data_IF_979097591538
#
_entry.id   IF_979097591538
#
_cell.length_a   1.000
_cell.length_b   1.000
_cell.length_c   1.000
_cell.angle_alpha   90.00
_cell.angle_beta   90.00
_cell.angle_gamma   90.00
#
_symmetry.space_group_name_H-M   'P 1'
#
loop_
_entity.id
_entity.type
_entity.pdbx_description
1 polymer ?
#
# COMPACT_ATOMS: atom_id res chain seq x y z
N UNK A 1 -20.12 28.67 65.02
CA UNK A 1 -19.37 29.42 66.35
C UNK A 1 -18.62 27.65 66.33
N UNK A 2 -17.16 28.46 66.40
CA UNK A 2 -16.41 28.27 67.19
C UNK A 2 -15.66 27.77 68.14
N UNK A 3 -14.70 26.45 68.30
CA UNK A 3 -13.19 27.11 67.41
C UNK A 3 -12.09 26.15 68.30
N UNK A 4 -11.08 26.10 67.69
CA UNK A 4 -9.77 26.09 67.85
C UNK A 4 -9.38 24.65 68.66
N UNK A 5 -8.32 23.92 68.71
CA UNK A 5 -7.05 23.75 69.46
C UNK A 5 -5.74 24.15 68.34
N UNK A 6 -5.15 24.78 68.25
CA UNK A 6 -4.00 25.15 67.66
C UNK A 6 -3.03 24.25 68.45
N UNK A 7 -1.73 23.83 67.50
CA UNK A 7 -0.35 23.80 67.82
C UNK A 7 0.52 23.86 67.15
N UNK A 8 1.43 24.73 67.54
CA UNK A 8 2.18 25.16 67.68
C UNK A 8 3.61 24.77 66.87
N UNK A 9 3.78 26.16 66.30
CA UNK A 9 5.48 25.48 65.43
C UNK A 9 6.97 25.10 66.60
N UNK A 10 7.65 24.38 66.53
CA UNK A 10 8.77 25.27 66.02
C UNK A 10 9.35 25.23 64.83
N UNK A 11 10.32 26.28 64.11
CA UNK A 11 11.60 26.81 63.09
C UNK A 11 12.56 26.00 63.04
N UNK A 12 13.28 25.72 61.89
CA UNK A 12 14.02 26.05 61.68
C UNK A 12 15.50 24.67 61.93
N UNK A 13 15.79 24.01 61.24
CA UNK A 13 17.76 24.21 60.81
C UNK A 13 17.23 23.68 59.13
N UNK A 14 18.18 24.14 58.52
CA UNK A 14 18.32 24.30 57.26
C UNK A 14 19.55 23.61 56.78
N UNK A 15 19.56 22.46 56.12
CA UNK A 15 20.95 21.66 55.63
C UNK A 15 20.57 21.85 53.39
N UNK A 16 21.83 22.29 53.24
CA UNK A 16 22.31 22.27 52.10
C UNK A 16 22.11 21.55 51.10
N UNK A 17 21.79 21.42 49.42
CA UNK A 17 21.87 20.92 48.57
C UNK A 17 23.56 20.19 48.20
N UNK A 18 24.14 18.82 48.24
CA UNK A 18 25.05 18.55 47.69
C UNK A 18 24.53 18.16 46.41
N UNK A 19 25.05 18.80 44.95
CA UNK A 19 24.98 18.59 43.88
C UNK A 19 27.05 17.83 43.94
N UNK A 20 26.41 16.35 43.09
CA UNK A 20 27.57 15.73 42.71
C UNK A 20 27.81 15.68 40.92
N UNK A 21 28.23 17.31 41.14
CA UNK A 21 29.44 16.60 39.70
C UNK A 21 30.00 15.97 39.64
N UNK A 22 30.21 15.29 38.17
CA UNK A 22 31.28 14.75 37.75
C UNK A 22 31.13 15.17 36.10
N UNK A 23 31.81 16.57 36.05
CA UNK A 23 31.89 17.09 34.72
C UNK A 23 34.26 16.54 34.54
N UNK A 24 33.62 15.33 33.66
CA UNK A 24 34.48 15.33 32.66
C UNK A 24 35.36 16.30 31.83
N UNK A 25 35.83 17.30 31.88
CA UNK A 25 36.56 18.01 31.02
C UNK A 25 37.09 17.26 29.78
N UNK A 26 37.27 17.33 28.99
CA UNK A 26 37.57 17.03 27.30
C UNK A 26 37.63 18.42 26.50
N UNK A 27 38.24 19.36 27.00
CA UNK A 27 38.62 20.59 26.37
C UNK A 27 39.43 20.01 24.94
N UNK A 28 38.01 20.17 24.20
CA UNK A 28 39.02 20.78 22.78
C UNK A 28 39.42 21.34 22.47
N UNK A 29 40.74 22.25 22.60
CA UNK A 29 41.73 22.92 22.01
C UNK A 29 40.88 23.69 20.60
N UNK A 30 40.53 24.84 20.34
CA UNK A 30 40.65 25.46 18.80
C UNK A 30 42.00 25.47 18.50
N UNK A 31 42.19 24.27 17.83
CA UNK A 31 43.61 24.73 17.09
C UNK A 31 43.05 25.18 15.29
N UNK A 32 43.09 26.52 15.19
CA UNK A 32 42.94 26.87 13.57
C UNK A 32 43.98 26.30 12.97
N UNK A 33 43.73 24.77 11.94
CA UNK A 33 44.17 24.86 11.10
C UNK A 33 44.12 24.77 9.74
N UNK A 34 43.66 25.30 8.80
CA UNK A 34 42.96 25.31 7.32
C UNK A 34 42.97 24.14 6.85
N UNK A 35 41.96 23.25 5.75
CA UNK A 35 41.98 22.65 4.57
C UNK A 35 41.35 21.45 5.69
N UNK A 36 40.36 21.20 4.35
CA UNK A 36 39.27 20.13 4.32
C UNK A 36 38.28 19.26 5.27
N UNK A 37 37.18 19.84 5.78
CA UNK A 37 36.19 18.92 6.98
C UNK A 37 34.57 18.79 6.49
N UNK A 38 34.41 18.59 4.95
CA UNK A 38 33.19 18.34 4.61
C UNK A 38 32.93 16.72 4.80
N UNK A 39 33.71 16.33 4.72
CA UNK A 39 33.68 14.53 5.10
C UNK A 39 33.77 13.95 6.58
N UNK A 40 34.18 14.15 7.34
CA UNK A 40 34.16 13.30 8.71
C UNK A 40 33.12 13.33 9.31
N UNK A 41 31.93 14.39 9.32
CA UNK A 41 30.78 14.34 10.00
C UNK A 41 29.26 13.95 9.75
N UNK A 42 29.66 12.79 8.74
CA UNK A 42 28.60 12.02 8.65
C UNK A 42 28.10 11.04 8.95
N UNK A 43 29.06 10.82 9.98
CA UNK A 43 28.79 9.10 10.39
C UNK A 43 28.18 9.61 12.13
N UNK A 44 28.15 10.27 12.53
CA UNK A 44 27.55 11.15 14.30
C UNK A 44 26.01 10.53 14.17
N UNK A 45 25.50 9.62 14.99
CA UNK A 45 24.39 9.68 15.50
C UNK A 45 23.84 10.61 14.96
N UNK A 46 23.74 11.84 16.03
CA UNK A 46 22.80 13.00 15.47
C UNK A 46 22.48 13.07 14.34
N UNK A 47 23.97 13.58 13.26
CA UNK A 47 23.25 13.75 11.64
C UNK A 47 22.65 11.98 11.15
N UNK A 48 23.14 10.76 11.53
CA UNK A 48 22.31 10.02 10.93
C UNK A 48 21.07 10.08 11.68
N UNK A 49 20.68 10.72 12.91
CA UNK A 49 19.16 11.15 12.57
C UNK A 49 18.53 12.34 12.10
N UNK A 50 19.29 13.20 11.89
CA UNK A 50 18.49 14.39 10.68
C UNK A 50 18.57 14.01 9.45
N UNK A 51 19.16 13.07 9.25
CA UNK A 51 19.21 12.34 7.37
C UNK A 51 18.02 11.67 7.86
N UNK A 52 17.66 10.62 8.36
CA UNK A 52 16.41 9.84 8.47
C UNK A 52 15.47 11.02 8.57
N UNK A 53 15.22 11.97 9.47
CA UNK A 53 13.84 12.79 9.65
C UNK A 53 13.66 13.65 8.95
N UNK A 54 14.80 14.13 8.15
CA UNK A 54 14.61 15.55 6.86
C UNK A 54 14.82 14.71 5.52
N UNK A 55 15.11 13.98 5.52
CA UNK A 55 15.58 13.58 3.93
C UNK A 55 15.21 12.14 3.62
N UNK A 56 15.28 11.12 4.77
CA UNK A 56 14.62 9.33 4.06
C UNK A 56 12.43 9.34 4.27
N UNK A 57 12.47 10.10 5.81
CA UNK A 57 11.19 9.67 6.01
C UNK A 57 10.26 10.51 5.12
N UNK A 58 10.34 11.74 4.67
CA UNK A 58 9.60 12.76 3.64
C UNK A 58 9.41 11.92 2.71
N UNK A 59 10.70 11.09 2.05
CA UNK A 59 10.60 10.00 0.76
C UNK A 59 9.86 8.78 0.71
N UNK A 60 9.73 8.33 2.13
CA UNK A 60 8.99 7.31 2.57
C UNK A 60 7.50 6.66 2.11
N UNK A 61 7.50 6.89 0.78
CA UNK A 61 6.01 6.83 -0.02
C UNK A 61 5.37 5.19 -0.19
N UNK A 62 6.24 3.93 0.26
CA UNK A 62 6.19 2.96 0.14
C UNK A 62 5.94 2.53 2.15
N UNK A 63 5.38 1.61 2.12
CA UNK A 63 5.31 0.44 3.44
C UNK A 63 6.60 0.08 3.47
N UNK A 64 7.27 -0.59 3.07
CA UNK A 64 7.95 -1.27 2.82
C UNK A 64 9.64 -0.57 3.49
N UNK A 65 9.64 0.35 3.32
CA UNK A 65 10.55 1.57 2.87
C UNK A 65 10.64 1.78 5.00
N UNK A 66 9.00 2.34 5.16
CA UNK A 66 8.47 2.82 6.51
C UNK A 66 8.96 1.73 7.21
N UNK A 67 8.64 0.65 7.10
CA UNK A 67 8.99 -0.45 8.05
C UNK A 67 10.91 -0.36 8.55
N UNK A 68 11.51 -0.57 6.99
CA UNK A 68 12.90 -0.66 7.15
C UNK A 68 13.82 0.98 8.12
N UNK A 69 12.89 1.93 7.63
CA UNK A 69 13.30 3.00 8.93
C UNK A 69 13.18 3.00 9.78
N UNK A 70 11.97 1.92 9.95
CA UNK A 70 11.13 2.48 11.79
C UNK A 70 12.57 1.01 12.40
N UNK A 71 12.72 0.26 11.94
CA UNK A 71 13.71 -1.00 12.53
C UNK A 71 15.13 -0.24 12.59
N UNK A 72 15.52 0.49 11.64
CA UNK A 72 16.88 1.55 11.57
C UNK A 72 16.77 2.26 12.99
N UNK A 73 15.74 3.05 12.87
CA UNK A 73 15.36 3.96 13.95
C UNK A 73 15.40 3.44 15.57
N UNK A 74 14.68 2.21 15.99
CA UNK A 74 14.64 1.57 16.82
C UNK A 74 16.13 0.79 17.43
N UNK A 75 16.86 0.56 16.35
CA UNK A 75 18.19 -0.29 16.38
C UNK A 75 18.90 1.03 16.95
N UNK A 76 19.07 2.01 16.35
CA UNK A 76 19.99 3.56 16.62
C UNK A 76 19.97 4.31 17.60
N UNK A 77 18.41 5.13 17.25
CA UNK A 77 17.83 5.57 18.27
C UNK A 77 16.99 5.18 19.22
N UNK A 78 16.13 4.69 19.15
CA UNK A 78 15.15 4.43 20.15
C UNK A 78 15.34 4.34 21.27
N UNK A 79 16.39 4.37 21.79
CA UNK A 79 16.66 4.03 23.31
C UNK A 79 16.78 5.48 23.95
N UNK A 80 17.19 6.18 22.80
CA UNK A 80 17.69 8.05 23.49
C UNK A 80 16.89 8.61 23.75
N UNK A 81 16.43 9.12 24.84
CA UNK A 81 14.80 10.31 24.94
C UNK A 81 14.73 11.30 23.82
N UNK A 82 16.21 11.81 24.06
CA UNK A 82 16.25 13.27 23.09
C UNK A 82 16.07 12.79 21.49
N UNK A 83 16.21 11.51 21.34
CA UNK A 83 16.14 11.37 19.84
C UNK A 83 14.71 11.26 19.65
N UNK A 84 14.20 10.36 20.83
CA UNK A 84 12.43 10.06 20.67
C UNK A 84 11.58 11.55 20.42
N UNK A 85 12.30 12.71 21.66
CA UNK A 85 11.59 13.96 21.80
C UNK A 85 11.36 14.54 20.20
N UNK A 86 12.65 14.49 19.32
CA UNK A 86 13.15 15.37 17.98
C UNK A 86 12.14 14.40 17.21
N UNK A 87 12.02 13.36 16.60
CA UNK A 87 11.03 12.45 16.86
C UNK A 87 9.63 12.47 16.37
N UNK A 88 9.12 12.76 17.39
CA UNK A 88 7.78 13.14 17.91
C UNK A 88 7.34 14.79 17.56
N UNK A 89 8.52 15.64 17.88
CA UNK A 89 8.16 17.20 18.04
C UNK A 89 9.04 17.86 16.97
N UNK A 90 9.84 16.84 16.23
CA UNK A 90 10.70 18.03 15.19
C UNK A 90 12.43 18.56 15.63
N UNK A 91 12.14 19.99 15.73
CA UNK A 91 13.25 20.87 16.64
C UNK A 91 12.33 21.37 17.78
N UNK A 92 11.36 20.95 17.96
CA UNK A 92 10.76 21.66 18.87
C UNK A 92 10.99 20.38 20.57
N UNK A 93 10.87 21.27 21.49
CA UNK A 93 10.99 20.38 22.84
C UNK A 93 9.96 20.40 23.77
N UNK A 94 8.85 19.73 23.48
CA UNK A 94 8.12 19.67 24.26
C UNK A 94 8.02 18.36 25.00
N UNK A 95 7.39 18.16 26.56
CA UNK A 95 7.08 17.12 27.10
C UNK A 95 5.46 16.75 27.15
N UNK A 96 4.41 16.98 26.56
CA UNK A 96 3.46 16.32 25.81
C UNK A 96 3.71 15.20 24.92
N UNK A 97 2.52 13.91 24.58
CA UNK A 97 2.65 13.19 23.64
C UNK A 97 2.36 13.96 22.59
N UNK A 98 2.48 13.39 21.21
CA UNK A 98 2.16 14.10 20.13
C UNK A 98 0.63 13.71 19.75
N UNK A 99 -0.12 12.47 20.52
CA UNK A 99 -1.44 13.02 20.58
C UNK A 99 -2.02 14.14 21.54
N UNK A 100 -1.31 14.33 22.38
CA UNK A 100 -1.88 15.52 23.74
C UNK A 100 -1.87 16.94 23.09
N UNK A 101 -0.61 17.21 21.68
CA UNK A 101 -0.45 18.16 21.00
C UNK A 101 -1.48 18.01 19.70
N UNK A 102 -1.76 17.48 19.26
CA UNK A 102 -2.65 17.56 17.89
C UNK A 102 -4.16 17.56 18.69
N UNK A 103 -4.66 16.83 19.72
CA UNK A 103 -5.92 17.25 20.43
C UNK A 103 -5.88 19.09 20.83
N UNK A 104 -5.03 19.59 21.59
CA UNK A 104 -4.13 20.79 21.60
C UNK A 104 -4.75 22.03 20.56
N UNK A 105 -3.72 21.50 18.91
CA UNK A 105 -3.96 22.31 17.90
C UNK A 105 -5.56 22.03 17.28
N UNK A 106 -6.04 20.84 17.62
CA UNK A 106 -7.17 20.89 16.64
C UNK A 106 -8.53 21.38 17.40
N UNK A 107 -8.00 21.45 18.88
CA UNK A 107 -9.46 22.61 19.76
C UNK A 107 -9.38 23.87 19.47
N UNK A 108 -7.90 24.46 19.79
CA UNK A 108 -7.42 25.97 19.42
C UNK A 108 -7.93 26.16 18.01
N UNK A 109 -7.54 25.01 17.17
CA UNK A 109 -8.11 25.80 15.94
C UNK A 109 -9.81 25.83 15.16
N UNK A 110 -10.36 24.97 16.01
CA UNK A 110 -11.75 24.82 16.43
C UNK A 110 -12.56 26.07 17.19
N UNK A 111 -11.74 26.47 18.06
CA UNK A 111 -12.24 28.07 18.22
C UNK A 111 -12.25 29.17 18.15
N UNK A 112 -10.84 29.35 17.35
CA UNK A 112 -10.48 30.34 16.76
C UNK A 112 -10.60 29.99 15.21
N UNK A 113 -11.81 30.97 15.06
CA UNK A 113 -12.03 31.11 13.89
C UNK A 113 -11.51 32.46 13.01
N UNK A 114 -10.20 33.08 13.16
CA UNK A 114 -9.34 33.78 12.62
C UNK A 114 -8.21 32.88 11.66
N UNK A 115 -8.01 31.60 12.04
CA UNK A 115 -6.89 31.39 11.18
C UNK A 115 -7.74 30.56 10.20
N UNK A 116 -7.25 31.04 9.08
CA UNK A 116 -7.74 30.93 7.50
C UNK A 116 -7.00 29.71 6.94
N UNK A 117 -5.69 28.89 7.31
CA UNK A 117 -5.49 28.49 7.01
C UNK A 117 -5.84 26.64 7.04
N UNK A 118 -7.20 26.83 5.68
CA UNK A 118 -7.93 25.47 6.12
C UNK A 118 -7.29 24.31 5.74
N UNK A 119 -5.86 24.46 4.53
CA UNK A 119 -5.15 23.11 4.87
C UNK A 119 -4.36 22.62 5.67
N UNK A 120 -4.01 23.93 6.77
CA UNK A 120 -2.82 22.80 8.83
C UNK A 120 -4.57 22.41 9.35
N UNK A 121 -5.54 22.87 9.44
CA UNK A 121 -6.98 22.30 10.31
C UNK A 121 -6.89 20.83 9.23
N UNK A 122 -6.95 20.40 7.98
CA UNK A 122 -7.47 19.01 7.28
C UNK A 122 -6.27 18.42 7.78
N UNK A 123 -5.29 18.84 7.41
CA UNK A 123 -3.84 17.67 7.76
C UNK A 123 -3.85 17.31 9.50
N UNK A 124 -4.12 18.52 10.37
CA UNK A 124 -4.32 18.25 11.97
C UNK A 124 -5.58 17.18 12.10
N UNK A 125 -6.59 17.12 10.97
CA UNK A 125 -7.80 16.13 10.95
C UNK A 125 -7.20 15.17 10.69
N UNK A 126 -6.73 14.77 9.46
CA UNK A 126 -6.22 13.15 9.43
C UNK A 126 -5.13 12.87 9.66
N UNK A 127 -4.50 13.81 10.01
CA UNK A 127 -3.30 12.91 11.68
C UNK A 127 -4.22 11.89 12.57
N UNK A 128 -5.05 12.99 13.42
CA UNK A 128 -5.84 12.62 14.29
C UNK A 128 -6.73 11.13 13.47
N UNK A 129 -7.50 10.84 12.70
CA UNK A 129 -7.74 10.01 11.90
C UNK A 129 -6.98 8.83 11.70
N UNK A 130 -5.46 8.59 11.16
CA UNK A 130 -4.73 8.01 11.04
C UNK A 130 -4.39 7.38 12.35
N UNK A 131 -4.01 8.16 13.33
CA UNK A 131 -3.32 7.59 14.82
C UNK A 131 -4.42 7.19 15.01
N UNK A 132 -6.03 7.38 15.27
CA UNK A 132 -6.81 6.52 15.44
C UNK A 132 -7.53 5.08 15.04
N UNK A 133 -6.55 5.11 13.90
CA UNK A 133 -6.65 3.40 13.32
C UNK A 133 -5.93 3.20 13.36
N UNK A 134 -4.39 3.56 13.70
CA UNK A 134 -3.51 2.82 14.67
C UNK A 134 -3.72 2.34 15.90
N UNK A 135 -4.79 2.77 16.51
CA UNK A 135 -4.90 2.48 18.48
C UNK A 135 -3.93 3.43 18.60
N UNK A 136 -2.99 4.38 18.48
CA UNK A 136 -2.16 5.62 18.74
C UNK A 136 -2.54 6.33 19.64
N UNK A 137 -3.93 6.77 18.98
CA UNK A 137 -4.93 7.82 19.65
C UNK A 137 -6.33 7.14 20.20
N UNK A 138 -6.70 7.05 21.12
CA UNK A 138 -8.11 6.72 21.60
C UNK A 138 -9.07 7.08 21.10
N UNK A 139 -10.39 5.97 20.73
CA UNK A 139 -11.10 6.78 19.88
C UNK A 139 -12.15 7.53 20.14
N UNK A 140 -12.46 7.99 21.34
CA UNK A 140 -12.32 9.33 22.15
C UNK A 140 -12.45 10.54 21.69
N UNK A 141 -10.70 10.26 21.19
CA UNK A 141 -10.20 12.04 20.35
C UNK A 141 -10.85 12.66 19.37
N UNK A 142 -11.05 11.68 18.31
CA UNK A 142 -11.55 11.58 17.28
C UNK A 142 -12.77 11.86 17.56
N UNK A 143 -14.35 11.15 18.29
CA UNK A 143 -15.38 11.52 18.15
C UNK A 143 -15.29 12.57 19.36
N UNK A 144 -14.63 12.93 20.40
CA UNK A 144 -14.68 14.52 20.53
C UNK A 144 -14.27 15.81 19.32
N UNK A 145 -13.53 15.74 18.96
CA UNK A 145 -13.26 16.35 17.54
C UNK A 145 -14.45 16.21 16.64
N UNK A 146 -14.85 15.36 16.10
CA UNK A 146 -15.95 15.33 15.38
C UNK A 146 -17.46 16.17 16.34
N UNK A 147 -17.62 15.46 17.19
CA UNK A 147 -18.95 16.21 18.52
C UNK A 147 -18.46 17.91 18.30
N UNK A 148 -17.19 18.22 18.40
CA UNK A 148 -16.82 19.84 18.43
C UNK A 148 -17.30 20.45 17.13
N UNK A 149 -16.88 19.93 16.60
CA UNK A 149 -17.06 20.27 14.99
C UNK A 149 -18.79 20.77 14.53
N UNK A 150 -19.55 19.79 15.35
CA UNK A 150 -20.84 19.84 14.85
C UNK A 150 -21.78 21.12 16.28
N UNK A 151 -21.06 21.31 16.46
CA UNK A 151 -21.78 21.83 18.32
C UNK A 151 -21.67 23.26 17.11
N UNK A 152 -20.42 24.01 16.67
CA UNK A 152 -20.50 24.68 15.70
C UNK A 152 -20.83 24.91 13.89
N UNK A 153 -21.57 23.93 14.05
CA UNK A 153 -21.60 23.75 12.39
C UNK A 153 -21.63 24.75 11.23
N UNK A 154 -20.32 25.03 10.96
CA UNK A 154 -20.14 26.62 9.76
C UNK A 154 -18.90 26.46 9.60
N UNK A 155 -18.99 26.97 8.63
CA UNK A 155 -17.47 27.59 7.52
C UNK A 155 -16.94 26.25 7.50
N UNK A 156 -15.80 26.21 7.72
CA UNK A 156 -14.30 25.68 7.73
C UNK A 156 -14.90 24.13 8.84
N UNK A 157 -15.92 24.35 9.95
CA UNK A 157 -15.84 23.19 10.64
C UNK A 157 -16.74 21.96 9.72
N UNK A 158 -17.32 22.01 8.78
CA UNK A 158 -18.23 21.65 8.13
C UNK A 158 -16.67 20.67 7.34
N UNK A 159 -15.74 20.91 6.96
CA UNK A 159 -14.93 20.63 5.86
C UNK A 159 -13.99 19.70 6.66
N UNK A 160 -13.98 20.28 7.73
CA UNK A 160 -13.08 19.22 8.87
C UNK A 160 -13.75 18.00 9.72
N UNK A 161 -14.97 18.32 9.94
CA UNK A 161 -15.88 17.33 10.04
C UNK A 161 -16.31 16.25 9.27
N UNK A 162 -16.01 16.53 7.73
CA UNK A 162 -16.56 15.20 7.03
C UNK A 162 -14.78 14.84 6.70
N UNK A 163 -13.78 15.49 6.91
CA UNK A 163 -12.50 14.76 6.51
C UNK A 163 -12.10 14.18 7.87
N UNK A 164 -12.87 14.07 9.12
CA UNK A 164 -12.56 12.96 9.88
C UNK A 164 -13.13 11.83 9.81
N UNK A 165 -14.62 12.18 9.21
CA UNK A 165 -15.22 10.83 9.23
C UNK A 165 -14.79 10.50 7.81
N UNK A 166 -13.78 10.70 7.16
CA UNK A 166 -13.44 10.46 5.69
C UNK A 166 -11.82 9.46 6.00
N UNK A 167 -11.85 9.92 6.79
CA UNK A 167 -10.28 9.45 7.02
C UNK A 167 -10.65 8.09 8.35
N UNK A 168 -11.70 8.23 9.71
CA UNK A 168 -11.09 7.36 10.51
C UNK A 168 -12.77 6.68 11.14
N UNK A 169 -13.68 7.59 9.83
CA UNK A 169 -15.26 7.19 10.51
C UNK A 169 -15.33 5.75 10.27
N UNK A 170 -15.44 4.80 9.10
CA UNK A 170 -15.62 3.54 8.60
C UNK A 170 -15.09 2.41 10.03
N UNK A 171 -14.14 3.02 10.58
CA UNK A 171 -13.15 2.37 11.41
C UNK A 171 -14.18 2.45 12.37
N UNK A 172 -14.39 3.43 13.11
CA UNK A 172 -15.36 3.71 14.21
C UNK A 172 -16.84 3.13 14.40
N UNK A 173 -17.33 3.16 13.18
CA UNK A 173 -18.73 2.67 12.81
C UNK A 173 -18.50 1.26 12.96
N UNK A 174 -17.13 0.50 12.58
CA UNK A 174 -17.39 -1.00 12.92
C UNK A 174 -17.03 -1.50 13.74
N UNK A 175 -16.10 -0.85 14.77
CA UNK A 175 -15.86 -0.82 15.80
C UNK A 175 -16.79 -1.04 16.82
N UNK A 176 -17.16 -2.24 17.75
CA UNK A 176 -18.55 -2.74 18.70
C UNK A 176 -19.01 -1.76 19.64
N UNK A 177 -17.96 -0.61 20.23
CA UNK A 177 -17.89 -0.20 21.47
C UNK A 177 -17.96 1.77 21.12
N UNK A 178 -17.66 1.90 19.63
CA UNK A 178 -17.34 3.14 19.03
C UNK A 178 -19.05 3.36 18.19
N UNK A 179 -19.76 2.17 17.80
CA UNK A 179 -20.47 1.94 16.70
C UNK A 179 -21.92 3.25 16.95
N UNK A 180 -22.23 3.16 18.80
CA UNK A 180 -23.38 3.84 19.12
C UNK A 180 -23.46 5.03 18.66
N UNK A 181 -22.03 5.66 19.42
CA UNK A 181 -21.35 7.11 19.24
C UNK A 181 -21.36 7.37 18.33
N UNK A 182 -21.02 7.09 17.06
CA UNK A 182 -20.61 7.81 16.01
C UNK A 182 -22.14 7.55 14.96
N UNK A 183 -22.61 6.40 15.35
CA UNK A 183 -23.94 6.93 14.46
C UNK A 183 -24.85 7.79 15.01
N UNK A 184 -24.96 7.82 16.56
CA UNK A 184 -25.56 9.27 16.80
C UNK A 184 -25.11 10.53 16.58
N UNK A 185 -23.66 11.04 16.09
CA UNK A 185 -22.46 12.27 15.49
C UNK A 185 -23.13 12.21 14.22
N UNK A 186 -23.63 11.11 13.44
CA UNK A 186 -23.90 11.03 11.84
C UNK A 186 -25.30 11.51 11.87
N UNK A 187 -26.16 10.84 12.61
CA UNK A 187 -27.37 11.37 12.78
C UNK A 187 -27.53 12.93 12.98
N UNK A 188 -26.81 12.88 13.73
CA UNK A 188 -26.82 14.66 14.58
C UNK A 188 -26.34 15.46 13.21
N UNK A 189 -25.25 15.50 12.47
CA UNK A 189 -24.81 15.84 11.42
C UNK A 189 -25.81 15.74 9.94
N UNK A 190 -26.96 14.88 10.00
CA UNK A 190 -27.23 15.33 8.83
C UNK A 190 -28.84 15.41 9.03
N UNK A 191 -29.02 15.96 10.41
CA UNK A 191 -30.26 16.92 11.22
C UNK A 191 -29.76 18.07 10.87
N UNK A 192 -28.69 18.60 11.15
CA UNK A 192 -28.02 19.79 10.98
C UNK A 192 -27.95 20.68 9.40
N UNK A 193 -27.61 19.20 8.16
CA UNK A 193 -27.70 19.24 6.98
C UNK A 193 -29.14 20.11 6.45
N UNK A 194 -30.48 19.09 7.25
CA UNK A 194 -31.47 19.89 7.07
C UNK A 194 -31.92 21.11 7.52
N UNK A 195 -31.54 21.73 8.71
CA UNK A 195 -32.28 22.42 9.35
C UNK A 195 -31.03 23.90 9.47
N UNK A 196 -29.82 23.56 8.34
CA UNK A 196 -29.32 24.40 8.17
C UNK A 196 -29.25 24.33 6.51
N UNK A 197 -29.52 26.08 6.28
CA UNK A 197 -29.36 26.56 4.86
C UNK A 197 -27.98 26.28 4.11
N UNK A 198 -27.30 25.27 3.94
CA UNK A 198 -25.96 25.04 3.60
C UNK A 198 -25.85 25.30 1.94
N UNK A 199 -24.47 25.77 1.74
CA UNK A 199 -24.61 25.52 0.36
C UNK A 199 -24.84 24.20 -0.33
N UNK A 200 -24.16 23.99 -1.17
CA UNK A 200 -24.51 22.75 -2.43
C UNK A 200 -23.46 22.30 -2.28
N UNK A 201 -21.73 22.48 -1.89
CA UNK A 201 -20.80 22.18 -2.08
C UNK A 201 -20.66 21.15 -0.14
N UNK A 202 -21.16 22.15 0.25
CA UNK A 202 -21.28 21.40 1.75
C UNK A 202 -22.05 20.35 1.89
N UNK A 203 -23.28 20.39 1.18
CA UNK A 203 -24.03 19.18 1.34
C UNK A 203 -23.51 18.02 0.70
N UNK A 204 -22.72 18.46 -0.47
CA UNK A 204 -22.30 17.22 -1.20
C UNK A 204 -21.39 16.57 -0.57
N UNK A 205 -20.33 17.40 0.27
CA UNK A 205 -19.76 16.86 0.93
C UNK A 205 -19.88 16.11 2.29
N UNK A 206 -20.66 16.49 2.51
CA UNK A 206 -21.96 15.89 4.10
C UNK A 206 -21.94 14.23 3.31
N UNK A 207 -22.84 14.14 2.85
CA UNK A 207 -23.44 13.00 1.79
C UNK A 207 -22.50 12.23 1.17
N UNK A 208 -20.85 12.54 1.10
CA UNK A 208 -20.03 11.61 0.41
C UNK A 208 -19.74 11.07 1.52
N UNK A 209 -19.10 12.09 2.92
CA UNK A 209 -18.54 11.15 3.83
C UNK A 209 -19.60 10.47 4.77
N UNK A 210 -20.78 10.82 4.57
CA UNK A 210 -22.13 9.85 5.31
C UNK A 210 -21.85 8.40 4.88
N UNK A 211 -21.61 8.17 3.17
CA UNK A 211 -21.69 7.09 2.39
C UNK A 211 -20.67 6.37 2.40
N UNK A 212 -19.15 7.25 2.46
CA UNK A 212 -18.03 6.40 2.46
C UNK A 212 -18.27 5.60 4.10
N UNK A 213 -18.56 6.20 5.42
CA UNK A 213 -18.64 5.69 6.52
C UNK A 213 -19.74 4.34 6.74
N UNK A 214 -20.90 4.72 6.09
CA UNK A 214 -21.78 3.74 6.13
C UNK A 214 -23.04 3.74 4.76
N UNK A 215 -22.01 2.94 4.24
CA UNK A 215 -22.40 2.62 2.88
C UNK A 215 -23.95 2.38 2.48
N UNK A 216 -24.94 2.54 1.65
CA UNK A 216 -25.98 1.59 1.28
C UNK A 216 -26.20 0.58 1.15
N UNK A 217 -26.36 -0.70 2.26
CA UNK A 217 -26.98 -2.12 1.68
C UNK A 217 -26.91 -2.61 0.19
N UNK A 218 -25.52 -2.76 -0.32
CA UNK A 218 -25.54 -3.34 -1.38
C UNK A 218 -26.45 -4.82 -1.50
N UNK A 219 -27.18 -4.82 -2.49
CA UNK A 219 -28.29 -6.12 -2.38
C UNK A 219 -27.25 -6.93 -2.54
N UNK A 220 -27.49 -8.00 -1.96
CA UNK A 220 -26.58 -9.38 -1.29
C UNK A 220 -26.59 -9.97 -3.00
N UNK A 221 -25.73 -9.55 -3.89
CA UNK A 221 -25.37 -10.33 -5.11
C UNK A 221 -25.23 -11.88 -5.38
N UNK A 222 -26.74 -12.20 -5.91
CA UNK A 222 -27.12 -13.84 -5.67
C UNK A 222 -25.51 -14.40 -5.53
N UNK A 223 -25.14 -15.14 -4.61
CA UNK A 223 -24.22 -16.50 -4.66
C UNK A 223 -24.12 -17.17 -5.92
N UNK A 224 -23.68 -16.97 -6.84
CA UNK A 224 -23.77 -17.67 -8.13
C UNK A 224 -23.47 -18.80 -7.43
N UNK A 225 -24.37 -19.76 -8.02
CA UNK A 225 -24.11 -21.40 -7.29
C UNK A 225 -22.84 -22.14 -8.47
N UNK A 226 -21.52 -22.42 -7.61
CA UNK A 226 -20.73 -22.61 -8.50
C UNK A 226 -20.79 -24.07 -8.79
N UNK A 227 -21.12 -24.53 -9.70
CA UNK A 227 -20.67 -26.22 -10.29
C UNK A 227 -19.80 -26.63 -9.92
N UNK A 228 -19.68 -28.46 -9.30
CA UNK A 228 -18.77 -28.68 -8.62
C UNK A 228 -17.57 -29.10 -9.48
N UNK A 229 -17.34 -28.99 -10.67
CA UNK A 229 -16.31 -28.93 -11.36
C UNK A 229 -15.76 -27.36 -11.39
N UNK A 230 -15.74 -26.32 -11.80
CA UNK A 230 -15.71 -24.78 -11.21
C UNK A 230 -14.76 -25.03 -9.93
N UNK A 231 -15.84 -25.76 -8.92
CA UNK A 231 -15.70 -25.73 -7.28
C UNK A 231 -14.06 -26.40 -7.25
N UNK A 232 -14.17 -27.21 -7.63
CA UNK A 232 -12.82 -28.46 -8.23
C UNK A 232 -11.75 -28.08 -8.69
N UNK A 233 -11.83 -27.35 -9.97
CA UNK A 233 -10.91 -26.71 -10.15
C UNK A 233 -10.06 -25.84 -9.48
N UNK A 234 -11.12 -25.11 -9.25
CA UNK A 234 -10.37 -23.75 -8.06
C UNK A 234 -9.54 -24.14 -7.00
N UNK A 235 -10.54 -25.16 -6.22
CA UNK A 235 -9.67 -25.83 -5.46
C UNK A 235 -7.87 -26.22 -5.92
N UNK A 236 -7.70 -27.01 -6.75
CA UNK A 236 -6.98 -27.64 -7.36
C UNK A 236 -5.43 -26.61 -7.70
N UNK A 237 -6.06 -25.60 -8.37
CA UNK A 237 -5.12 -24.59 -8.69
C UNK A 237 -4.76 -23.45 -8.12
N UNK A 238 -6.15 -22.96 -6.94
CA UNK A 238 -5.44 -21.72 -6.35
C UNK A 238 -5.30 -22.10 -4.93
N UNK A 239 -5.60 -23.44 -4.41
CA UNK A 239 -5.11 -23.59 -3.00
C UNK A 239 -4.76 -25.30 -2.89
N UNK A 240 -4.04 -26.14 -4.19
CA UNK A 240 -3.31 -27.24 -3.80
C UNK A 240 -2.38 -27.30 -4.53
N UNK A 241 -2.17 -26.31 -5.48
CA UNK A 241 -1.13 -26.45 -6.35
C UNK A 241 0.26 -25.37 -5.55
N UNK A 242 1.01 -25.86 -5.69
CA UNK A 242 2.52 -25.44 -5.14
C UNK A 242 3.43 -25.83 -6.29
N UNK A 243 4.13 -24.73 -6.11
CA UNK A 243 5.58 -25.00 -7.04
C UNK A 243 6.47 -25.93 -6.91
N UNK A 244 6.34 -27.26 -6.27
CA UNK A 244 6.90 -28.70 -6.13
C UNK A 244 6.34 -29.44 -7.14
N UNK A 245 7.46 -30.70 -7.70
CA UNK A 245 7.10 -31.73 -8.71
C UNK A 245 5.94 -32.64 -8.01
N UNK A 246 6.00 -32.53 -6.78
CA UNK A 246 5.27 -33.90 -6.38
C UNK A 246 3.53 -32.70 -5.62
N UNK A 247 3.06 -32.11 -5.91
CA UNK A 247 1.75 -30.97 -6.07
C UNK A 247 1.81 -30.69 -7.86
N UNK A 248 2.69 -30.63 -8.49
CA UNK A 248 2.14 -30.28 -9.81
C UNK A 248 1.71 -31.62 -10.50
N UNK A 249 2.49 -32.59 -10.06
CA UNK A 249 2.32 -34.08 -10.63
C UNK A 249 0.99 -34.80 -10.07
N UNK A 250 0.67 -34.44 -9.00
CA UNK A 250 -0.82 -34.77 -8.06
C UNK A 250 -1.63 -34.39 -9.24
N UNK A 251 -1.56 -32.50 -9.27
CA UNK A 251 -2.70 -32.08 -10.04
C UNK A 251 -3.17 -32.37 -11.27
N UNK A 252 -1.72 -32.55 -11.85
CA UNK A 252 -1.23 -33.46 -13.61
C UNK A 252 -2.40 -34.21 -13.33
N UNK A 253 -2.15 -35.52 -12.37
CA UNK A 253 -3.17 -36.70 -12.45
C UNK A 253 -4.79 -36.37 -12.42
N UNK A 254 -5.21 -35.82 -11.47
CA UNK A 254 -6.44 -34.91 -11.45
C UNK A 254 -6.94 -34.15 -12.41
N UNK A 255 -6.22 -33.26 -13.10
CA UNK A 255 -6.33 -32.88 -14.72
C UNK A 255 -7.15 -33.67 -15.41
N UNK A 256 -5.98 -34.46 -15.32
CA UNK A 256 -6.50 -35.67 -17.02
C UNK A 256 -7.74 -36.70 -16.11
N UNK A 257 -7.87 -36.89 -15.39
CA UNK A 257 -8.98 -37.65 -14.94
C UNK A 257 -10.74 -36.71 -14.79
N UNK A 258 -10.71 -35.75 -15.36
CA UNK A 258 -11.60 -34.67 -15.96
C UNK A 258 -12.74 -35.29 -16.61
N UNK A 259 -14.07 -35.14 -16.97
CA UNK A 259 -14.53 -35.35 -18.13
C UNK A 259 -14.33 -34.97 -19.52
N UNK A 260 -12.87 -35.65 -19.82
CA UNK A 260 -12.61 -34.40 -21.31
C UNK A 260 -13.07 -35.16 -22.90
N UNK A 261 -13.49 -36.37 -22.33
CA UNK A 261 -14.70 -36.81 -23.46
C UNK A 261 -16.14 -36.39 -23.39
N UNK A 262 -16.50 -35.64 -22.53
CA UNK A 262 -18.18 -35.06 -22.90
C UNK A 262 -18.06 -33.86 -23.39
N UNK A 263 -19.15 -33.74 -24.70
CA UNK A 263 -18.99 -32.45 -25.44
C UNK A 263 -19.73 -31.26 -24.40
N UNK A 264 -20.46 -31.75 -23.61
CA UNK A 264 -21.26 -30.69 -22.80
C UNK A 264 -20.34 -29.72 -21.97
N UNK A 265 -19.35 -30.17 -21.93
CA UNK A 265 -18.09 -29.57 -21.02
C UNK A 265 -17.32 -29.30 -22.28
N UNK A 266 -16.73 -27.38 -22.14
CA UNK A 266 -15.75 -28.02 -23.04
C UNK A 266 -14.19 -27.46 -21.57
N UNK A 267 -13.70 -28.56 -21.86
CA UNK A 267 -12.85 -29.09 -20.69
C UNK A 267 -11.64 -28.05 -20.66
N UNK A 268 -11.27 -28.10 -21.84
CA UNK A 268 -9.63 -27.27 -21.85
C UNK A 268 -10.00 -25.58 -21.95
N UNK A 269 -11.14 -25.59 -22.38
CA UNK A 269 -11.19 -23.90 -22.25
C UNK A 269 -11.13 -23.33 -20.56
N UNK A 270 -12.31 -24.78 -19.78
CA UNK A 270 -12.30 -24.52 -18.19
C UNK A 270 -10.87 -24.83 -17.60
N UNK A 271 -9.95 -25.72 -17.79
CA UNK A 271 -8.82 -25.47 -17.28
C UNK A 271 -7.84 -24.34 -17.62
N UNK A 272 -8.04 -23.74 -18.68
CA UNK A 272 -7.13 -22.48 -19.20
C UNK A 272 -7.96 -21.53 -18.30
N UNK A 273 -8.96 -21.30 -17.97
CA UNK A 273 -9.74 -20.00 -17.62
C UNK A 273 -9.53 -19.97 -16.24
N UNK A 274 -9.47 -21.47 -15.34
CA UNK A 274 -9.05 -21.02 -14.48
C UNK A 274 -7.61 -21.15 -14.01
N UNK A 275 -6.58 -21.38 -14.75
CA UNK A 275 -5.14 -21.16 -14.69
C UNK A 275 -4.95 -20.00 -14.63
N UNK A 276 -5.57 -19.23 -15.69
CA UNK A 276 -5.45 -17.83 -15.57
C UNK A 276 -6.00 -16.68 -14.61
N UNK A 277 -6.95 -17.26 -14.04
CA UNK A 277 -7.76 -17.18 -12.71
C UNK A 277 -6.96 -17.08 -11.40
N UNK A 278 -6.09 -18.28 -11.46
CA UNK A 278 -4.78 -18.49 -10.58
C UNK A 278 -3.45 -17.63 -10.51
N UNK A 279 -3.59 -17.52 -11.54
CA UNK A 279 -1.91 -16.80 -12.02
C UNK A 279 -2.39 -15.06 -11.45
N UNK A 280 -3.73 -14.75 -11.72
CA UNK A 280 -3.58 -13.16 -11.55
C UNK A 280 -4.37 -12.96 -10.03
N UNK A 281 -4.66 -13.58 -9.78
CA UNK A 281 -5.20 -13.68 -8.03
C UNK A 281 -4.43 -14.70 -7.19
N UNK A 282 -2.95 -15.31 -7.71
CA UNK A 282 -2.47 -16.11 -6.73
C UNK A 282 -1.16 -15.10 -6.45
N UNK A 283 -0.31 -16.34 -5.27
CA UNK A 283 0.82 -15.45 -5.53
C UNK A 283 1.50 -15.57 -6.29
N UNK A 284 3.22 -15.19 -6.80
CA UNK A 284 4.14 -14.60 -7.45
C UNK A 284 4.88 -15.95 -8.11
N UNK A 285 4.83 -17.14 -6.90
CA UNK A 285 5.41 -18.70 -7.37
C UNK A 285 4.33 -18.81 -8.20
N UNK A 286 2.92 -18.98 -8.39
CA UNK A 286 1.79 -19.78 -9.03
C UNK A 286 2.25 -19.74 -10.43
N UNK A 287 2.73 -18.68 -10.83
CA UNK A 287 2.88 -18.49 -12.81
C UNK A 287 3.90 -19.34 -13.05
N UNK A 288 5.09 -19.99 -12.17
CA UNK A 288 5.94 -21.24 -12.44
C UNK A 288 5.14 -22.63 -12.13
N UNK A 289 4.60 -22.26 -10.81
CA UNK A 289 3.99 -23.93 -10.64
C UNK A 289 2.80 -24.17 -11.85
N UNK A 290 2.14 -22.97 -12.41
CA UNK A 290 1.08 -23.33 -13.53
C UNK A 290 1.88 -23.38 -14.81
N UNK A 291 2.82 -23.00 -14.85
CA UNK A 291 3.97 -23.40 -16.45
C UNK A 291 4.46 -24.87 -16.30
N UNK A 292 4.82 -25.52 -15.00
CA UNK A 292 5.43 -26.67 -14.82
C UNK A 292 4.29 -27.99 -15.11
N UNK A 293 3.19 -27.10 -14.77
CA UNK A 293 1.73 -28.03 -15.03
C UNK A 293 1.14 -28.11 -16.30
N UNK A 294 1.57 -26.98 -17.09
CA UNK A 294 0.77 -27.22 -18.56
C UNK A 294 2.20 -27.68 -19.41
N UNK A 295 3.38 -27.86 -18.52
CA UNK A 295 4.57 -28.98 -19.20
C UNK A 295 4.27 -30.60 -18.84
N UNK A 296 3.78 -30.91 -18.18
CA UNK A 296 2.72 -32.34 -17.77
C UNK A 296 2.06 -32.79 -18.27
N UNK A 297 0.86 -31.72 -18.98
CA UNK A 297 -0.37 -32.04 -19.79
C UNK A 297 -0.42 -31.79 -20.99
N UNK A 298 1.35 -31.34 -21.82
CA UNK A 298 1.64 -31.37 -23.25
C UNK A 298 1.34 -32.07 -23.93
N UNK A 299 1.62 -33.88 -23.54
CA UNK A 299 1.26 -34.74 -24.05
C UNK A 299 0.28 -35.39 -24.21
N UNK A 300 -0.36 -35.27 -22.78
CA UNK A 300 -1.31 -36.20 -22.58
C UNK A 300 -2.69 -34.72 -23.38
N UNK A 301 -2.70 -34.24 -22.89
CA UNK A 301 -4.27 -32.96 -22.92
C UNK A 301 -3.46 -31.50 -24.30
N UNK A 302 -2.83 -31.64 -25.16
CA UNK A 302 -1.94 -30.69 -25.74
C UNK A 302 -3.47 -29.44 -25.87
N UNK A 303 -4.31 -29.60 -25.87
CA UNK A 303 -5.72 -28.63 -26.06
C UNK A 303 -5.58 -27.57 -24.92
N UNK A 304 -4.83 -27.87 -24.16
CA UNK A 304 -4.73 -26.82 -22.80
C UNK A 304 -3.43 -26.08 -23.00
N UNK A 305 -2.14 -26.21 -23.15
CA UNK A 305 -1.30 -25.62 -23.78
C UNK A 305 -1.82 -24.74 -24.85
N UNK A 306 -2.46 -25.03 -25.74
CA UNK A 306 -2.61 -24.35 -27.25
C UNK A 306 -3.74 -23.06 -26.59
N UNK A 307 -5.07 -23.60 -25.90
CA UNK A 307 -5.47 -22.63 -25.30
C UNK A 307 -4.81 -21.34 -24.72
N UNK A 308 -4.13 -21.82 -23.26
CA UNK A 308 -3.53 -20.96 -22.62
C UNK A 308 -2.33 -19.99 -23.29
N UNK A 309 -1.67 -20.61 -24.39
CA UNK A 309 -1.01 -19.44 -24.73
C UNK A 309 -1.75 -18.68 -26.07
N UNK A 310 -2.99 -18.99 -26.63
CA UNK A 310 -3.43 -17.90 -27.45
C UNK A 310 -4.07 -17.41 -26.46
N UNK A 311 -4.73 -17.62 -25.60
CA UNK A 311 -5.64 -16.83 -24.04
C UNK A 311 -4.40 -15.43 -23.48
N UNK A 312 -3.30 -16.00 -23.46
CA UNK A 312 -1.77 -15.33 -22.86
C UNK A 312 -1.63 -14.35 -24.27
N UNK A 313 -1.34 -14.44 -25.62
CA UNK A 313 -1.05 -13.84 -26.40
C UNK A 313 -1.93 -12.56 -26.65
N UNK A 314 -3.28 -13.11 -26.91
CA UNK A 314 -4.85 -12.09 -26.71
C UNK A 314 -4.46 -11.31 -25.48
N UNK A 315 -4.73 -11.87 -24.42
CA UNK A 315 -5.09 -10.35 -23.10
C UNK A 315 -3.45 -9.20 -23.28
N UNK A 316 -2.19 -9.41 -24.09
CA UNK A 316 -0.90 -8.91 -24.33
C UNK A 316 -1.23 -7.93 -25.29
N UNK A 317 -1.97 -8.39 -26.32
CA UNK A 317 -2.27 -7.86 -27.48
C UNK A 317 -3.42 -6.79 -26.66
N UNK A 318 -4.56 -7.22 -26.92
CA UNK A 318 -5.68 -6.50 -26.14
C UNK A 318 -5.21 -4.92 -24.97
N UNK A 319 -4.70 -5.67 -24.11
CA UNK A 319 -3.72 -4.41 -23.44
C UNK A 319 -2.86 -3.22 -23.81
N UNK A 320 -1.92 -3.76 -25.52
CA UNK A 320 -1.35 -2.92 -26.38
C UNK A 320 -2.24 -2.14 -27.20
N UNK A 321 -3.38 -2.91 -27.31
CA UNK A 321 -4.75 -2.08 -27.97
C UNK A 321 -4.65 -0.70 -26.68
N UNK A 322 -5.47 -1.16 -25.52
CA UNK A 322 -6.17 -0.63 -24.54
C UNK A 322 -5.59 -0.73 -23.45
N UNK A 323 -4.53 0.53 -23.10
CA UNK A 323 -4.08 0.39 -21.90
C UNK A 323 -5.02 1.22 -20.87
N UNK A 324 -4.62 0.53 -19.84
CA UNK A 324 -5.32 0.71 -18.74
C UNK A 324 -4.78 0.41 -17.08
N UNK A 325 -4.47 1.61 -16.74
CA UNK A 325 -3.58 1.40 -15.47
C UNK A 325 -4.28 0.46 -14.44
N UNK A 326 -5.81 -0.01 -14.15
CA UNK A 326 -6.40 -0.91 -13.44
C UNK A 326 -5.92 -2.51 -13.72
N UNK A 327 -5.54 -2.47 -15.25
CA UNK A 327 -5.34 -4.19 -15.52
C UNK A 327 -3.63 -3.94 -15.64
N UNK A 328 -3.03 -3.15 -15.47
CA UNK A 328 -1.66 -3.30 -15.32
C UNK A 328 -1.22 -4.58 -14.55
N UNK A 329 -1.70 -5.18 -13.40
CA UNK A 329 -1.29 -5.83 -12.32
C UNK A 329 -1.16 -7.27 -13.48
N UNK A 330 -2.52 -7.60 -14.09
CA UNK A 330 -3.08 -8.85 -14.86
C UNK A 330 -1.94 -8.74 -16.30
N UNK A 331 -1.51 -7.86 -16.96
CA UNK A 331 -0.70 -8.27 -18.02
C UNK A 331 0.59 -7.91 -17.96
N UNK A 332 1.02 -7.86 -15.92
CA UNK A 332 2.33 -8.18 -16.26
C UNK A 332 2.39 -9.68 -15.62
N UNK A 333 1.54 -10.20 -15.07
CA UNK A 333 1.24 -11.64 -15.04
C UNK A 333 1.16 -12.19 -15.79
N UNK A 334 0.20 -12.23 -17.05
CA UNK A 334 0.51 -12.65 -18.61
C UNK A 334 1.26 -12.90 -19.36
N UNK A 335 2.20 -11.86 -19.12
CA UNK A 335 3.91 -11.39 -19.57
C UNK A 335 4.56 -12.68 -18.71
N UNK A 336 4.51 -12.24 -17.47
CA UNK A 336 5.75 -13.27 -16.71
C UNK A 336 5.09 -14.78 -17.13
N UNK A 337 3.96 -15.21 -16.98
CA UNK A 337 3.30 -16.80 -17.51
C UNK A 337 3.84 -17.17 -18.78
N UNK A 338 4.06 -16.17 -19.45
CA UNK A 338 4.21 -16.29 -20.82
C UNK A 338 5.71 -17.06 -20.88
N UNK A 339 6.97 -15.95 -20.35
CA UNK A 339 8.29 -16.73 -19.89
C UNK A 339 8.26 -17.69 -19.36
N UNK A 340 7.63 -17.60 -18.12
CA UNK A 340 7.48 -18.85 -17.16
C UNK A 340 7.21 -20.30 -18.42
N UNK A 341 6.69 -20.14 -19.63
CA UNK A 341 5.94 -21.56 -20.30
C UNK A 341 7.42 -21.60 -21.27
N UNK A 342 8.27 -20.75 -21.39
CA UNK A 342 9.24 -20.97 -22.14
C UNK A 342 10.78 -21.53 -21.36
N UNK A 343 10.59 -21.07 -20.14
CA UNK A 343 11.63 -21.91 -19.06
C UNK A 343 10.72 -23.11 -18.82
N UNK A 344 9.82 -23.25 -19.11
CA UNK A 344 9.50 -24.77 -18.57
C UNK A 344 9.40 -25.66 -19.97
N UNK A 345 9.82 -25.54 -20.85
CA UNK A 345 9.74 -25.91 -22.65
C UNK A 345 8.90 -25.60 -22.83
N UNK A 346 7.54 -25.42 -22.49
CA UNK A 346 5.84 -25.62 -23.53
C UNK A 346 6.66 -24.88 -24.72
N UNK A 347 7.49 -23.61 -24.71
CA UNK A 347 7.38 -22.39 -26.11
C UNK A 347 8.47 -22.75 -26.55
N UNK A 348 8.93 -22.51 -27.70
CA UNK A 348 10.07 -22.36 -28.41
C UNK A 348 10.64 -21.32 -28.22
N UNK A 349 11.77 -20.67 -28.04
CA UNK A 349 12.48 -19.05 -28.48
C UNK A 349 12.06 -18.34 -29.74
N UNK A 350 11.64 -18.91 -30.58
CA UNK A 350 10.70 -18.15 -31.81
C UNK A 350 9.70 -17.04 -31.47
N UNK A 351 8.45 -17.57 -30.46
CA UNK A 351 7.56 -16.84 -30.19
C UNK A 351 7.60 -16.18 -29.42
N UNK A 352 8.75 -16.44 -28.78
CA UNK A 352 9.26 -15.34 -27.07
C UNK A 352 9.79 -13.92 -28.20
N UNK A 353 10.65 -14.46 -29.33
CA UNK A 353 11.27 -13.10 -29.53
C UNK A 353 10.53 -12.63 -30.36
N UNK A 354 9.18 -13.43 -31.30
CA UNK A 354 8.03 -12.60 -32.23
C UNK A 354 7.62 -11.64 -30.74
N UNK A 355 7.17 -12.24 -30.03
CA UNK A 355 6.16 -11.10 -29.41
C UNK A 355 6.95 -10.05 -28.70
N UNK A 356 8.18 -10.17 -28.27
CA UNK A 356 9.14 -9.07 -27.84
C UNK A 356 9.03 -7.87 -29.02
N UNK A 357 9.39 -8.67 -30.07
CA UNK A 357 9.16 -7.94 -31.22
C UNK A 357 7.85 -7.10 -31.65
N UNK A 358 6.70 -7.97 -31.50
CA UNK A 358 5.49 -7.15 -31.33
C UNK A 358 5.24 -6.18 -30.57
N UNK A 359 5.67 -5.88 -29.14
CA UNK A 359 5.29 -5.38 -28.01
C UNK A 359 6.57 -4.12 -28.16
N UNK A 360 7.49 -4.37 -28.65
CA UNK A 360 8.59 -3.11 -28.76
C UNK A 360 7.80 -2.45 -30.13
N UNK A 361 7.81 -2.65 -31.33
CA UNK A 361 7.32 -2.54 -32.63
C UNK A 361 5.84 -1.93 -32.39
N UNK A 362 4.74 -1.96 -31.44
CA UNK A 362 3.51 -2.17 -31.93
C UNK A 362 3.54 -0.42 -31.64
N UNK A 363 2.26 0.14 -32.67
CA UNK A 363 2.38 1.67 -33.07
C UNK A 363 4.10 2.60 -32.99
N UNK A 364 4.91 1.97 -33.47
CA UNK A 364 5.91 2.84 -33.60
C UNK A 364 6.35 2.35 -35.28
N UNK A 365 6.48 3.12 -36.27
CA UNK A 365 7.10 2.99 -37.52
C UNK A 365 8.41 3.33 -37.68
N UNK A 366 8.89 1.93 -37.48
CA UNK A 366 10.35 1.83 -37.87
C UNK A 366 11.57 2.29 -38.98
N UNK A 367 11.89 3.61 -39.06
CA UNK A 367 12.29 4.27 -40.52
C UNK A 367 13.25 2.82 -41.17
N UNK A 368 12.62 2.59 -42.41
CA UNK A 368 13.41 1.45 -43.24
C UNK A 368 14.78 1.22 -43.06
N UNK A 369 15.29 3.04 -42.95
CA UNK A 369 16.68 3.18 -42.85
C UNK A 369 17.24 2.03 -41.18
N UNK A 370 17.00 1.83 -40.59
CA UNK A 370 17.34 1.20 -39.57
C UNK A 370 16.78 -0.20 -39.37
N UNK A 371 15.70 -0.38 -40.12
CA UNK A 371 15.46 -2.30 -40.47
C UNK A 371 16.23 -2.62 -41.43
N UNK A 372 17.00 -1.46 -42.55
CA UNK A 372 17.99 -2.49 -43.67
C UNK A 372 19.31 -2.00 -42.49
N UNK A 373 19.76 -1.36 -41.45
CA UNK A 373 20.58 -1.32 -41.04
C UNK A 373 20.75 -2.87 -39.98
N UNK A 374 19.93 -3.12 -39.64
CA UNK A 374 20.01 -4.34 -38.64
C UNK A 374 20.13 -5.33 -39.20
N UNK A 375 19.81 -5.65 -40.43
CA UNK A 375 19.86 -6.99 -41.51
C UNK A 375 21.01 -6.87 -41.96
N UNK A 376 21.82 -5.60 -42.36
CA UNK A 376 23.21 -5.90 -42.54
C UNK A 376 24.10 -6.03 -41.61
N UNK A 377 23.90 -6.06 -40.01
CA UNK A 377 24.58 -6.04 -39.26
C UNK A 377 24.84 -7.37 -38.65
N UNK A 378 23.53 -7.92 -39.11
CA UNK A 378 23.35 -9.60 -39.37
C UNK A 378 24.37 -10.71 -40.20
N UNK A 379 25.32 -9.70 -40.79
CA UNK A 379 25.72 -10.53 -42.26
C UNK A 379 27.27 -10.60 -41.34
N UNK A 380 27.65 -9.99 -40.64
CA UNK A 380 29.35 -9.81 -39.84
C UNK A 380 29.49 -11.08 -39.22
N UNK A 381 30.16 -12.46 -39.58
CA UNK A 381 30.79 -13.42 -39.39
C UNK A 381 31.15 -13.86 -37.73
N UNK A 382 30.72 -12.97 -36.58
CA UNK A 382 31.23 -12.73 -35.71
C UNK A 382 29.56 -12.66 -34.88
N UNK A 383 28.61 -12.99 -35.42
CA UNK A 383 27.38 -12.30 -34.62
C UNK A 383 26.57 -13.61 -35.10
N UNK A 384 26.83 -15.20 -34.57
CA UNK A 384 25.98 -16.46 -35.04
C UNK A 384 24.55 -16.60 -34.25
N UNK A 385 24.37 -15.43 -33.48
CA UNK A 385 23.04 -15.64 -32.83
C UNK A 385 21.68 -15.37 -33.27
N UNK A 386 21.80 -14.14 -35.07
CA UNK A 386 21.20 -14.08 -35.38
C UNK A 386 20.76 -14.57 -36.77
N UNK A 387 21.13 -15.82 -36.87
CA UNK A 387 21.21 -16.22 -38.18
C UNK A 387 19.93 -17.21 -38.63
N UNK A 388 19.23 -17.18 -37.06
CA UNK A 388 17.89 -18.22 -37.11
C UNK A 388 16.67 -17.18 -38.24
N UNK A 389 17.03 -16.14 -38.08
CA UNK A 389 15.75 -15.34 -38.53
C UNK A 389 15.21 -14.85 -39.64
N UNK A 390 16.49 -15.28 -40.72
CA UNK A 390 16.11 -14.93 -42.21
C UNK A 390 15.29 -16.31 -42.93
N UNK A 391 14.76 -17.42 -42.40
CA UNK A 391 14.79 -18.43 -43.18
C UNK A 391 13.12 -19.31 -42.88
N UNK A 392 12.01 -18.09 -42.85
CA UNK A 392 10.73 -18.26 -42.70
C UNK A 392 9.43 -17.10 -43.62
N UNK A 393 9.61 -16.96 -44.89
CA UNK A 393 8.81 -16.22 -45.41
C UNK A 393 9.68 -16.76 -47.29
N UNK A 394 8.80 -18.11 -47.48
CA UNK A 394 8.20 -18.35 -48.70
C UNK A 394 6.68 -19.06 -48.68
#
# INVERSE_FOLDING_TARGET
>A
MSGEVEDTLPMVEEEAEEDENEDGEEEATEEIKGENTDEENKDTPHYKLMVLLEQELPEASRREKIDEIADRFCANHGSNKKSRKRFDHGQGYSDSTLVTELEQQFHGQARFKKNQNIESRLRTARYIGELTKFRVAPPIVALRGIKRCLEDFSGYNIDVACCLLESCGRYLFRTKHTHKKIAELMDTMMRLKKARNLDERSIAMINSAFFMVNPPPQSNRPVKEVPPLEAYLRYLLASTLEADDKSVSFVSKQIQRLPWSDPSIDCGGLVCKFMLKACRKGRYKTTKAVASLVANLKRSKPEVPSRLIDAILEDIDWFLENPNFRDNQRTIVCARLFGELYCSGVLPSSIIFEQIDHILNFQHDIPDALRDASQTKCLHPGVKFLKLFSKTKS
#
